data_IF_195749986612
#
_entry.id   IF_195749986612
#
_cell.length_a   1.000
_cell.length_b   1.000
_cell.length_c   1.000
_cell.angle_alpha   90.00
_cell.angle_beta   90.00
_cell.angle_gamma   90.00
#
_symmetry.space_group_name_H-M   'P 1'
#
loop_
_entity.id
_entity.type
_entity.pdbx_description
1 polymer ?
#
# COMPACT_ATOMS: atom_id res chain seq x y z
N UNK A 1 -8.59 11.71 -14.54
CA UNK A 1 -8.87 11.07 -13.69
C UNK A 1 -8.69 12.02 -12.74
N UNK A 2 -9.53 12.70 -11.51
CA UNK A 2 -8.63 13.81 -10.18
C UNK A 2 -8.72 12.91 -9.52
N UNK A 3 -7.63 13.23 -8.51
CA UNK A 3 -7.15 12.81 -7.46
C UNK A 3 -8.16 13.67 -5.98
N UNK A 4 -8.49 12.47 -5.13
CA UNK A 4 -9.31 12.80 -3.79
C UNK A 4 -7.82 13.74 -3.23
N UNK A 5 -8.46 14.87 -2.73
CA UNK A 5 -8.26 15.79 -1.63
C UNK A 5 -8.87 16.14 -0.35
N UNK A 6 -8.40 17.04 0.38
CA UNK A 6 -8.82 17.02 1.92
C UNK A 6 -8.49 18.41 2.07
N UNK A 7 -10.18 19.36 1.90
CA UNK A 7 -10.30 20.15 1.85
C UNK A 7 -10.99 21.06 3.19
N UNK A 8 -11.07 22.24 3.52
CA UNK A 8 -11.97 22.93 4.66
C UNK A 8 -12.90 23.54 4.42
N UNK A 9 -14.14 23.75 4.84
CA UNK A 9 -15.06 24.21 4.39
C UNK A 9 -15.07 25.89 5.24
N UNK A 10 -14.52 27.08 4.10
CA UNK A 10 -14.82 28.33 4.60
C UNK A 10 -15.87 29.21 4.12
N UNK A 11 -17.12 28.75 3.65
CA UNK A 11 -18.18 29.43 3.30
C UNK A 11 -19.36 28.41 3.13
N UNK A 12 -20.63 28.36 3.83
CA UNK A 12 -21.42 27.07 3.75
C UNK A 12 -23.19 28.23 3.40
N UNK A 13 -24.03 27.34 2.90
CA UNK A 13 -24.83 27.61 3.06
C UNK A 13 -25.94 26.38 2.95
N UNK A 14 -25.27 25.20 3.28
CA UNK A 14 -25.51 23.94 3.96
C UNK A 14 -25.00 23.56 5.67
N UNK A 15 -26.38 23.34 6.11
CA UNK A 15 -25.56 23.26 7.64
C UNK A 15 -25.75 21.87 7.50
N UNK A 16 -25.57 20.75 7.38
CA UNK A 16 -24.43 19.51 7.36
C UNK A 16 -23.33 19.80 7.34
N UNK A 17 -22.82 20.98 6.99
CA UNK A 17 -21.15 21.25 6.67
C UNK A 17 -21.02 22.66 7.07
N UNK A 18 -20.98 22.41 8.56
CA UNK A 18 -20.61 23.99 8.87
C UNK A 18 -18.97 24.62 8.77
N UNK A 19 -18.81 25.90 8.84
CA UNK A 19 -17.63 26.49 8.25
C UNK A 19 -16.48 25.95 9.42
N UNK A 20 -15.74 25.61 8.66
CA UNK A 20 -14.34 24.93 9.77
C UNK A 20 -14.36 23.53 9.46
N UNK A 21 -15.68 22.36 9.05
CA UNK A 21 -15.62 21.26 8.54
C UNK A 21 -13.95 21.20 7.66
N UNK A 22 -13.49 19.62 7.51
CA UNK A 22 -12.64 19.12 7.06
C UNK A 22 -13.64 17.76 6.40
N UNK A 23 -13.43 17.71 4.97
CA UNK A 23 -13.93 17.11 4.00
C UNK A 23 -12.91 16.65 2.99
N UNK A 24 -13.26 15.39 2.43
CA UNK A 24 -12.57 15.04 1.14
C UNK A 24 -13.49 15.45 -0.30
N UNK A 25 -12.95 15.15 -0.67
CA UNK A 25 -13.43 15.07 -2.39
C UNK A 25 -12.85 15.26 -3.60
N UNK A 26 -13.46 15.09 -4.57
CA UNK A 26 -12.72 14.70 -5.95
C UNK A 26 -12.75 15.95 -6.80
N UNK A 27 -12.32 17.07 -6.51
CA UNK A 27 -13.02 18.42 -7.01
C UNK A 27 -11.53 18.50 -8.48
N UNK A 28 -10.35 18.19 -8.01
CA UNK A 28 -10.00 18.45 -8.78
C UNK A 28 -8.82 19.72 -8.30
N UNK A 29 -7.36 19.79 -9.33
CA UNK A 29 -6.82 20.42 -9.01
C UNK A 29 -6.89 21.93 -8.85
N UNK A 30 -7.40 22.63 -7.53
CA UNK A 30 -7.48 24.32 -7.81
C UNK A 30 -7.55 24.57 -6.16
N UNK A 31 -7.42 25.80 -6.35
CA UNK A 31 -7.42 26.37 -4.81
C UNK A 31 -8.83 26.72 -4.26
N UNK A 32 -9.92 26.70 -4.88
CA UNK A 32 -11.36 26.93 -4.54
C UNK A 32 -12.44 26.08 -5.55
N UNK A 33 -13.17 25.55 -4.89
CA UNK A 33 -14.37 25.12 -5.58
C UNK A 33 -15.55 25.24 -4.54
N UNK A 34 -17.09 25.26 -5.52
CA UNK A 34 -18.49 25.42 -5.06
C UNK A 34 -18.84 23.85 -5.37
N UNK A 35 -19.53 23.33 -4.08
CA UNK A 35 -20.03 22.23 -3.91
C UNK A 35 -21.79 22.72 -4.19
N UNK A 36 -22.32 22.00 -5.05
CA UNK A 36 -24.01 23.23 -5.08
C UNK A 36 -24.85 22.50 -4.27
N UNK A 37 -24.37 21.04 -3.73
CA UNK A 37 -25.50 20.43 -3.21
C UNK A 37 -25.32 19.71 -1.86
N UNK A 38 -23.54 19.35 -1.57
CA UNK A 38 -23.06 19.07 -0.25
C UNK A 38 -22.22 17.38 -1.08
N UNK A 39 -23.24 16.90 -2.17
CA UNK A 39 -23.13 15.31 -2.27
C UNK A 39 -21.46 14.91 -2.80
N UNK A 40 -20.91 15.64 -3.49
CA UNK A 40 -19.69 15.56 -3.28
C UNK A 40 -18.42 15.32 -2.40
N UNK A 41 -19.20 16.09 -1.07
CA UNK A 41 -18.02 16.12 0.11
C UNK A 41 -18.39 14.93 1.04
N UNK A 42 -17.39 14.11 1.39
CA UNK A 42 -17.35 13.33 2.35
C UNK A 42 -16.60 13.91 3.65
N UNK A 43 -17.61 14.22 5.22
CA UNK A 43 -16.75 14.32 6.22
C UNK A 43 -15.76 13.44 6.55
N UNK A 44 -14.70 13.68 7.07
CA UNK A 44 -13.87 13.32 8.14
C UNK A 44 -14.49 12.50 9.34
N UNK A 45 -14.63 11.76 9.86
CA UNK A 45 -15.38 10.58 10.42
C UNK A 45 -14.67 10.07 11.69
N UNK A 46 -13.24 10.70 11.89
CA UNK A 46 -12.17 10.28 12.87
C UNK A 46 -12.05 11.71 13.28
N UNK A 47 -11.53 11.48 14.95
CA UNK A 47 -10.81 12.87 15.06
C UNK A 47 -9.57 12.58 14.66
N UNK A 48 -8.62 13.68 14.06
CA UNK A 48 -7.34 13.92 13.74
C UNK A 48 -6.28 14.06 14.45
N UNK A 49 -6.80 14.86 15.63
CA UNK A 49 -6.12 15.40 17.00
C UNK A 49 -5.61 16.28 16.71
N UNK A 50 -3.99 16.02 16.63
CA UNK A 50 -2.94 16.95 16.60
C UNK A 50 -2.72 16.70 15.21
N UNK A 51 -2.98 15.57 14.38
CA UNK A 51 -2.63 15.35 13.17
C UNK A 51 -3.16 15.99 12.12
N UNK A 52 -2.06 16.15 11.01
CA UNK A 52 -2.21 16.76 10.37
C UNK A 52 -3.26 16.10 8.92
N UNK A 53 -4.35 17.13 8.58
CA UNK A 53 -5.59 16.77 8.01
C UNK A 53 -4.84 16.14 6.39
N UNK A 54 -3.46 16.05 6.00
CA UNK A 54 -2.73 15.81 4.77
C UNK A 54 -2.75 14.26 5.17
N UNK A 55 -2.86 13.19 6.20
CA UNK A 55 -2.97 12.05 6.63
C UNK A 55 -4.02 11.13 6.21
N UNK A 56 -5.10 11.66 5.89
CA UNK A 56 -6.24 11.54 5.13
C UNK A 56 -6.19 11.13 3.64
N UNK A 57 -5.29 11.79 3.40
CA UNK A 57 -5.12 11.32 1.95
C UNK A 57 -3.96 10.29 1.89
N UNK A 58 -3.41 9.88 2.84
CA UNK A 58 -2.09 9.16 3.01
C UNK A 58 -2.54 8.04 3.76
N UNK A 59 -1.96 7.73 5.17
CA UNK A 59 -2.29 6.81 5.89
C UNK A 59 -3.42 6.14 6.38
N UNK A 60 -3.94 7.26 6.62
CA UNK A 60 -5.52 7.00 7.11
C UNK A 60 -6.15 7.55 5.83
N UNK A 61 -6.21 7.78 4.71
CA UNK A 61 -6.47 7.62 3.25
C UNK A 61 -6.82 6.47 2.87
N UNK A 62 -7.31 6.37 1.37
CA UNK A 62 -6.72 5.56 0.65
C UNK A 62 -5.86 4.01 0.48
N UNK A 63 -4.93 4.93 0.32
CA UNK A 63 -3.37 4.12 0.37
C UNK A 63 -2.88 3.35 1.61
N UNK A 64 -3.51 3.46 2.70
CA UNK A 64 -3.42 2.97 4.02
C UNK A 64 -3.98 2.25 4.37
N UNK A 65 -5.69 2.34 4.12
CA UNK A 65 -6.54 1.44 3.94
C UNK A 65 -6.25 0.20 2.81
N UNK A 66 -5.68 0.29 1.34
CA UNK A 66 -5.24 -0.84 0.63
C UNK A 66 -4.23 -1.11 1.19
N UNK A 67 -3.01 -0.53 1.91
CA UNK A 67 -1.66 -1.43 2.45
C UNK A 67 -2.51 -2.83 4.25
N UNK A 68 -3.60 -1.97 4.63
CA UNK A 68 -4.21 -2.59 5.74
C UNK A 68 -4.82 -3.94 5.46
N UNK A 69 -5.92 -3.45 4.22
CA UNK A 69 -6.67 -4.91 3.83
C UNK A 69 -5.60 -5.57 2.85
N UNK A 70 -4.94 -5.32 2.10
CA UNK A 70 -3.82 -5.93 0.97
C UNK A 70 -2.94 -6.92 1.86
N UNK A 71 -2.48 -6.62 3.21
CA UNK A 71 -1.62 -7.31 3.83
C UNK A 71 -2.62 -8.45 4.60
N UNK A 72 -3.68 -7.38 5.34
CA UNK A 72 -5.21 -8.71 5.76
C UNK A 72 -5.14 -9.71 5.06
N UNK A 73 -5.78 -9.75 3.80
CA UNK A 73 -5.54 -10.42 2.51
C UNK A 73 -4.60 -12.02 2.63
N UNK A 74 -3.55 -11.63 3.02
CA UNK A 74 -1.96 -12.72 2.68
C UNK A 74 -2.23 -13.39 4.42
N UNK A 75 -2.83 -12.85 5.07
CA UNK A 75 -3.18 -13.81 6.72
C UNK A 75 -2.12 -13.70 7.30
N UNK A 76 -0.66 -12.73 7.11
CA UNK A 76 0.42 -12.95 7.90
C UNK A 76 0.79 -13.33 9.60
N UNK A 77 1.60 -14.13 9.75
CA UNK A 77 1.73 -14.52 11.16
C UNK A 77 3.23 -14.14 11.42
N UNK A 78 3.39 -13.82 12.36
CA UNK A 78 4.81 -13.50 13.09
C UNK A 78 6.22 -14.89 12.81
N UNK A 79 7.07 -14.16 12.91
CA UNK A 79 8.15 -15.22 11.98
C UNK A 79 8.37 -15.16 10.80
N UNK A 80 7.08 -14.91 10.05
CA UNK A 80 7.18 -15.03 8.37
C UNK A 80 7.92 -13.85 7.75
N UNK A 81 8.58 -14.43 6.04
CA UNK A 81 8.88 -13.28 5.79
C UNK A 81 8.36 -12.20 4.67
N UNK A 82 8.02 -11.30 4.94
CA UNK A 82 7.49 -10.51 3.64
C UNK A 82 8.55 -9.56 2.88
N UNK A 83 7.68 -9.60 1.71
CA UNK A 83 8.90 -8.37 0.85
C UNK A 83 7.53 -8.09 0.10
N UNK A 84 8.24 -6.38 -0.43
CA UNK A 84 7.30 -5.32 -0.61
C UNK A 84 7.99 -4.64 -1.84
N UNK A 85 7.75 -4.39 -2.82
CA UNK A 85 8.08 -3.92 -3.78
C UNK A 85 7.64 -2.40 -4.22
N UNK A 86 8.22 -1.59 -4.81
CA UNK A 86 7.83 -0.02 -4.48
C UNK A 86 7.73 -0.11 -2.76
N UNK A 87 8.63 -0.06 -2.24
CA UNK A 87 8.21 -0.25 -0.70
C UNK A 87 8.40 0.94 -0.53
N UNK A 88 8.81 2.35 -0.66
CA UNK A 88 9.44 3.51 0.00
C UNK A 88 8.21 4.49 -0.59
N UNK A 89 7.05 3.59 -1.52
CA UNK A 89 5.97 4.35 -1.88
C UNK A 89 4.62 4.64 -1.00
N UNK A 90 3.95 5.33 -1.25
CA UNK A 90 2.54 5.48 -0.23
C UNK A 90 1.88 4.11 0.41
N UNK A 91 1.87 3.24 -0.37
CA UNK A 91 0.94 2.11 0.09
C UNK A 91 2.60 1.38 0.91
N UNK A 92 3.30 1.05 -0.45
CA UNK A 92 4.63 -0.18 0.50
C UNK A 92 5.24 0.52 1.51
N UNK A 93 5.37 1.55 2.13
CA UNK A 93 6.03 2.09 3.34
C UNK A 93 5.10 1.51 4.29
N UNK A 94 3.63 1.58 4.19
CA UNK A 94 2.46 1.46 5.20
C UNK A 94 2.81 -0.24 5.70
N UNK A 95 2.46 -1.09 4.70
CA UNK A 95 2.50 -2.37 4.31
C UNK A 95 3.59 -2.53 5.22
N UNK A 96 4.92 -2.56 5.08
CA UNK A 96 6.21 -2.98 5.64
C UNK A 96 5.78 -2.69 7.15
N UNK A 97 5.46 -1.33 7.65
CA UNK A 97 5.47 -0.73 8.70
C UNK A 97 4.59 -2.08 9.93
N UNK A 98 2.90 -2.04 9.16
CA UNK A 98 1.92 -3.07 9.26
C UNK A 98 2.39 -4.54 9.76
N UNK A 99 3.31 -4.85 8.84
CA UNK A 99 4.38 -6.62 8.82
C UNK A 99 5.13 -6.77 9.86
N UNK A 100 5.89 -4.98 9.98
CA UNK A 100 6.85 -5.19 11.07
C UNK A 100 6.09 -5.43 12.79
N UNK A 101 4.79 -4.52 12.92
CA UNK A 101 3.98 -4.59 14.00
C UNK A 101 3.41 -6.07 13.88
N UNK A 102 3.16 -6.80 13.13
CA UNK A 102 3.01 -8.21 13.02
C UNK A 102 4.11 -9.79 13.32
N UNK A 103 5.03 -8.52 13.72
CA UNK A 103 6.20 -9.64 13.76
C UNK A 103 7.06 -9.91 12.30
N UNK A 104 6.61 -10.10 11.35
CA UNK A 104 7.35 -10.74 9.97
C UNK A 104 8.93 -9.65 9.95
N UNK A 105 9.59 -10.39 9.13
CA UNK A 105 10.71 -9.96 8.66
C UNK A 105 10.24 -9.20 7.08
N UNK A 106 10.67 -8.45 7.22
CA UNK A 106 10.03 -7.07 5.84
C UNK A 106 11.52 -6.69 5.12
N UNK A 107 11.17 -7.06 4.11
CA UNK A 107 12.09 -6.74 2.71
C UNK A 107 11.92 -5.88 1.92
N UNK A 108 12.63 -4.73 1.55
CA UNK A 108 11.79 -3.63 0.85
C UNK A 108 12.55 -3.20 -0.67
N UNK A 109 11.92 -3.45 -2.02
CA UNK A 109 12.33 -3.03 -3.00
C UNK A 109 12.02 -1.44 -3.26
N UNK A 110 13.34 -0.43 -3.36
CA UNK A 110 13.03 0.88 -4.04
C UNK A 110 13.79 0.79 -4.85
N UNK A 111 13.81 2.05 -5.49
CA UNK A 111 14.66 2.32 -6.69
C UNK A 111 15.68 3.50 -6.81
N UNK A 112 16.29 4.15 -5.33
CA UNK A 112 17.00 4.83 -4.44
C UNK A 112 17.94 4.28 -4.17
N UNK A 113 19.19 4.04 -3.10
CA UNK A 113 19.90 4.08 -1.92
C UNK A 113 19.42 4.74 -0.95
N UNK A 114 19.17 6.46 -1.02
CA UNK A 114 18.35 7.54 -0.16
C UNK A 114 16.89 6.58 0.30
N UNK A 115 16.20 6.15 -0.62
CA UNK A 115 14.63 5.11 -0.24
C UNK A 115 15.41 3.98 0.82
N UNK A 116 16.32 3.51 0.38
CA UNK A 116 16.50 2.20 1.02
C UNK A 116 17.02 2.25 2.46
N UNK A 117 17.94 3.23 2.50
CA UNK A 117 17.75 4.35 3.68
C UNK A 117 16.62 4.30 4.38
N UNK A 118 16.17 4.99 3.63
CA UNK A 118 14.74 5.57 4.61
C UNK A 118 14.08 4.22 5.26
N UNK A 119 14.04 3.44 4.09
CA UNK A 119 13.06 2.22 4.27
C UNK A 119 13.69 1.48 5.81
N UNK A 120 14.66 1.50 5.99
CA UNK A 120 15.67 0.33 7.21
C UNK A 120 15.59 1.41 8.48
N UNK A 121 16.18 2.87 7.93
CA UNK A 121 16.65 3.68 9.40
C UNK A 121 15.44 4.08 10.04
N UNK A 122 14.62 4.43 9.38
CA UNK A 122 13.29 5.61 10.20
C UNK A 122 11.93 4.57 9.86
N UNK A 123 11.95 3.90 8.60
CA UNK A 123 10.87 2.46 9.29
C UNK A 123 10.92 1.54 9.26
N UNK A 124 12.20 1.06 9.58
CA UNK A 124 12.34 -0.26 10.47
C UNK A 124 12.01 -1.08 9.80
N UNK A 125 12.19 -1.49 8.44
CA UNK A 125 12.53 -2.79 7.47
C UNK A 125 13.92 -3.34 7.73
N UNK A 126 13.73 -4.73 7.97
CA UNK A 126 14.99 -5.58 7.83
C UNK A 126 15.87 -5.72 7.08
N UNK A 127 15.58 -5.52 5.72
CA UNK A 127 16.31 -4.92 4.91
C UNK A 127 15.94 -4.43 3.48
N UNK A 128 16.68 -3.80 2.99
CA UNK A 128 15.89 -2.40 2.22
C UNK A 128 16.98 -2.90 0.91
N UNK A 129 16.66 -2.79 -0.36
CA UNK A 129 17.35 -3.26 -1.90
C UNK A 129 17.18 -2.45 -2.81
N UNK A 130 18.09 -1.01 -3.14
CA UNK A 130 18.00 -0.80 -4.89
C UNK A 130 17.95 -1.58 -5.95
N UNK A 131 16.83 -1.92 -6.55
CA UNK A 131 16.71 -3.15 -7.14
C UNK A 131 17.70 -2.58 -8.46
N UNK A 132 17.43 -1.47 -8.50
CA UNK A 132 18.98 -1.07 -9.67
C UNK A 132 20.30 -1.58 -9.69
N UNK A 133 20.38 -2.09 -7.94
CA UNK A 133 21.88 -1.78 -8.05
C UNK A 133 22.58 -3.26 -7.53
N UNK A 134 21.00 -4.48 -7.46
CA UNK A 134 21.21 -5.55 -7.25
C UNK A 134 20.03 -6.26 -7.74
N UNK A 135 20.32 -7.64 -8.15
CA UNK A 135 19.13 -8.81 -8.88
C UNK A 135 18.40 -8.90 -7.15
N UNK A 136 16.81 -9.19 -7.54
CA UNK A 136 16.19 -9.61 -6.84
C UNK A 136 16.49 -10.93 -6.19
N UNK A 137 17.09 -11.82 -6.94
CA UNK A 137 17.74 -13.18 -6.75
C UNK A 137 18.92 -12.96 -5.65
N UNK A 138 19.93 -12.42 -5.97
CA UNK A 138 21.00 -11.95 -4.80
C UNK A 138 20.82 -11.49 -3.49
N UNK A 139 19.69 -10.27 -3.61
CA UNK A 139 19.29 -9.56 -2.63
C UNK A 139 18.76 -10.39 -1.85
N UNK A 140 17.61 -11.50 -2.06
CA UNK A 140 16.64 -12.32 -1.44
C UNK A 140 17.87 -13.84 -1.16
N UNK A 141 18.57 -14.30 -1.53
CA UNK A 141 19.38 -15.47 -1.12
C UNK A 141 19.82 -14.73 0.18
N UNK A 142 20.23 -13.10 0.12
CA UNK A 142 20.79 -12.88 1.88
C UNK A 142 19.57 -12.24 2.74
N UNK A 143 18.91 -12.12 2.42
CA UNK A 143 17.77 -11.73 3.38
C UNK A 143 16.73 -12.26 3.94
N UNK A 144 16.47 -13.48 2.53
CA UNK A 144 15.30 -14.48 2.98
C UNK A 144 15.56 -15.76 1.72
N UNK A 145 16.63 -16.55 2.59
CA UNK A 145 17.67 -17.84 1.84
C UNK A 145 16.94 -19.02 1.93
N UNK A 146 15.18 -18.58 2.53
CA UNK A 146 14.06 -19.78 2.87
C UNK A 146 12.52 -19.42 2.04
N UNK A 147 13.39 -18.56 1.50
CA UNK A 147 11.63 -18.36 0.76
C UNK A 147 11.00 -17.18 1.18
N UNK A 148 10.19 -16.71 0.87
CA UNK A 148 8.90 -15.73 0.85
C UNK A 148 7.58 -15.93 1.32
N UNK A 149 6.99 -15.95 2.45
CA UNK A 149 5.66 -16.07 3.14
C UNK A 149 4.67 -15.50 2.62
N UNK A 150 5.13 -14.25 2.44
CA UNK A 150 3.94 -13.12 1.96
C UNK A 150 4.95 -12.01 0.66
N UNK A 151 4.11 -11.71 -0.35
CA UNK A 151 4.50 -10.92 -1.13
C UNK A 151 4.07 -10.24 -1.46
N UNK A 152 4.13 -8.41 -1.51
CA UNK A 152 2.99 -7.42 -1.57
C UNK A 152 3.12 -6.74 -2.91
N UNK A 153 2.93 -6.81 -3.83
CA UNK A 153 3.06 -6.55 -5.43
C UNK A 153 2.04 -5.18 -6.18
N UNK A 154 3.04 -4.41 -5.74
CA UNK A 154 2.86 -3.47 -6.08
C UNK A 154 3.17 -2.60 -7.78
N UNK A 155 4.22 -3.64 -8.17
CA UNK A 155 5.03 -3.42 -9.44
C UNK A 155 4.42 -4.37 -10.58
N UNK A 156 4.22 -5.22 -10.53
CA UNK A 156 4.00 -6.04 -11.58
C UNK A 156 5.39 -6.96 -12.46
N UNK A 157 5.04 -7.02 -13.54
CA UNK A 157 5.83 -7.36 -14.70
C UNK A 157 6.95 -8.51 -14.20
N UNK A 158 8.74 -8.16 -14.89
CA UNK A 158 9.49 -9.09 -14.41
C UNK A 158 9.92 -9.25 -12.78
N UNK A 159 9.61 -8.43 -12.34
CA UNK A 159 9.25 -8.77 -10.63
C UNK A 159 8.79 -9.93 -10.00
N UNK A 160 7.74 -9.28 -10.92
CA UNK A 160 6.20 -10.68 -9.81
C UNK A 160 6.58 -11.84 -10.52
N UNK A 161 7.04 -11.87 -12.13
CA UNK A 161 7.57 -12.97 -12.58
C UNK A 161 8.56 -13.69 -11.71
N UNK A 162 9.41 -13.24 -11.38
CA UNK A 162 10.91 -13.47 -10.77
C UNK A 162 10.66 -13.72 -9.49
N UNK A 163 9.84 -13.53 -8.72
CA UNK A 163 9.33 -13.53 -7.14
C UNK A 163 8.80 -15.18 -7.05
N UNK A 164 7.72 -15.42 -8.02
CA UNK A 164 7.02 -16.15 -8.22
C UNK A 164 7.36 -17.78 -9.09
N UNK A 165 8.50 -17.54 -9.45
CA UNK A 165 8.94 -18.30 -9.89
C UNK A 165 10.42 -19.20 -9.14
N UNK A 166 10.69 -18.47 -8.60
CA UNK A 166 12.12 -18.05 -7.58
C UNK A 166 12.07 -18.29 -6.23
N UNK A 167 11.02 -17.52 -5.59
CA UNK A 167 11.48 -16.91 -4.12
C UNK A 167 10.55 -16.90 -3.39
N UNK A 168 8.82 -17.78 -3.65
CA UNK A 168 8.30 -17.92 -3.12
C UNK A 168 8.56 -18.83 -2.26
N UNK A 169 8.47 -18.84 -0.67
CA UNK A 169 8.07 -19.99 -0.21
C UNK A 169 7.25 -20.92 -0.43
N UNK A 170 6.58 -22.25 0.11
CA UNK A 170 5.68 -23.26 0.08
C UNK A 170 4.65 -22.64 1.11
N UNK A 171 3.35 -22.32 0.52
CA UNK A 171 2.01 -22.02 0.91
C UNK A 171 1.85 -20.38 0.88
N UNK A 172 2.78 -19.79 0.15
CA UNK A 172 3.40 -17.91 -0.14
C UNK A 172 2.12 -17.63 -0.50
N UNK A 173 1.66 -16.23 -0.17
CA UNK A 173 0.95 -15.39 -0.33
C UNK A 173 0.81 -14.25 -1.04
N UNK A 174 0.24 -13.98 -2.03
CA UNK A 174 0.35 -12.60 -2.90
C UNK A 174 -0.55 -11.60 -2.96
N UNK A 175 -0.13 -10.38 -2.64
CA UNK A 175 -1.51 -9.62 -2.74
C UNK A 175 -0.91 -8.71 -3.54
N UNK A 176 -1.98 -8.83 -4.78
CA UNK A 176 -1.77 -8.18 -5.87
C UNK A 176 -2.52 -7.18 -6.08
N UNK A 177 -1.26 -5.15 -6.00
CA UNK A 177 -2.10 -4.53 -5.47
C UNK A 177 -2.17 -3.53 -6.79
N UNK A 178 -0.74 -3.57 -7.75
CA UNK A 178 -1.24 -2.72 -8.64
C UNK A 178 0.36 -2.91 -10.18
N UNK A 179 0.28 -2.68 -11.08
CA UNK A 179 1.22 -3.28 -11.81
C UNK A 179 2.02 -1.65 -12.13
N UNK A 180 3.11 -0.73 -11.76
CA UNK A 180 3.10 0.19 -12.22
C UNK A 180 4.04 0.52 -13.01
N UNK A 181 4.81 -0.58 -13.52
CA UNK A 181 5.52 -0.92 -14.36
C UNK A 181 4.81 -1.02 -15.68
N UNK A 182 3.64 -1.50 -15.91
CA UNK A 182 3.03 -1.71 -16.95
C UNK A 182 1.77 -0.38 -17.15
N UNK A 183 2.02 0.18 -16.01
CA UNK A 183 0.46 1.98 -16.53
C UNK A 183 0.96 2.09 -17.96
N UNK A 184 2.36 2.81 -18.23
CA UNK A 184 2.16 3.35 -19.81
C UNK A 184 2.74 2.48 -20.74
N UNK A 185 2.90 1.02 -20.82
CA UNK A 185 3.15 0.37 -21.87
C UNK A 185 1.59 0.41 -22.44
N UNK A 186 1.73 0.61 -24.30
CA UNK A 186 0.95 1.02 -25.76
C UNK A 186 0.63 0.18 -25.64
N UNK A 187 1.48 -1.24 -25.39
CA UNK A 187 0.18 -2.85 -25.46
C UNK A 187 0.33 -3.69 -24.42
N UNK A 188 -0.70 -4.33 -23.92
CA UNK A 188 -0.90 -5.51 -22.95
C UNK A 188 0.25 -6.43 -23.44
N UNK A 189 1.26 -6.80 -22.49
CA UNK A 189 2.47 -7.66 -22.47
C UNK A 189 1.76 -8.86 -22.16
N UNK A 190 2.35 -9.98 -23.00
CA UNK A 190 2.38 -11.45 -22.51
C UNK A 190 3.07 -12.10 -21.22
N UNK A 191 2.50 -12.00 -20.62
CA UNK A 191 3.35 -12.45 -18.98
C UNK A 191 3.43 -14.09 -19.45
N UNK A 192 4.81 -14.72 -18.84
CA UNK A 192 5.23 -15.67 -18.97
C UNK A 192 4.65 -16.86 -18.40
N UNK A 193 4.47 -18.19 -18.64
CA UNK A 193 3.84 -18.91 -18.07
C UNK A 193 3.80 -19.61 -16.86
N UNK A 194 3.23 -19.49 -15.65
CA UNK A 194 3.24 -19.13 -14.06
C UNK A 194 2.49 -20.69 -13.57
N UNK A 195 1.60 -21.27 -14.17
CA UNK A 195 0.92 -22.00 -13.10
C UNK A 195 1.72 -23.16 -13.01
N UNK A 196 2.49 -23.93 -13.90
CA UNK A 196 3.51 -24.50 -12.20
C UNK A 196 3.87 -24.49 -11.27
N UNK A 197 4.87 -23.02 -10.97
CA UNK A 197 5.62 -22.82 -9.98
C UNK A 197 4.12 -22.33 -9.03
N UNK A 198 2.78 -21.89 -9.31
CA UNK A 198 1.76 -21.85 -8.39
C UNK A 198 1.59 -23.12 -8.04
N UNK A 199 1.35 -24.19 -8.96
CA UNK A 199 0.82 -25.19 -8.37
C UNK A 199 2.41 -26.06 -7.41
N UNK A 200 3.63 -25.69 -8.06
CA UNK A 200 4.64 -26.40 -6.97
C UNK A 200 4.66 -25.98 -5.68
N UNK A 201 4.51 -24.23 -5.64
CA UNK A 201 4.53 -24.11 -4.26
C UNK A 201 3.12 -23.58 -3.65
N UNK A 202 2.24 -24.28 -4.01
CA UNK A 202 0.59 -23.79 -3.77
C UNK A 202 0.50 -22.59 -3.00
N UNK A 203 0.85 -21.50 -4.18
CA UNK A 203 0.65 -20.03 -3.39
C UNK A 203 -0.44 -19.59 -4.04
N UNK A 204 -0.68 -18.52 -3.04
CA UNK A 204 -2.40 -18.39 -3.37
C UNK A 204 -1.84 -16.71 -4.08
N UNK A 205 -2.49 -16.77 -5.35
CA UNK A 205 -2.61 -14.97 -5.43
C UNK A 205 -4.09 -14.16 -5.92
N UNK A 206 -3.80 -13.51 -5.18
CA UNK A 206 -5.14 -12.24 -4.41
C UNK A 206 -4.88 -11.04 -4.74
N UNK A 207 -5.71 -10.11 -6.13
CA UNK A 207 -6.21 -8.78 -6.00
C UNK A 207 -6.94 -8.27 -5.18
N UNK A 208 -6.46 -7.19 -4.99
CA UNK A 208 -7.29 -5.96 -3.81
C UNK A 208 -7.76 -4.87 -4.90
N UNK A 209 -8.95 -4.43 -5.12
CA UNK A 209 -9.84 -3.49 -5.08
C UNK A 209 -10.15 -2.94 -4.19
N UNK A 210 -9.40 -1.37 -3.30
CA UNK A 210 -10.01 -1.02 -2.30
C UNK A 210 -11.50 -0.80 -2.04
N UNK A 211 -12.07 -0.38 -3.20
CA UNK A 211 -13.79 -0.04 -3.04
C UNK A 211 -14.95 -1.17 -2.54
N UNK A 212 -13.93 -2.37 -2.32
CA UNK A 212 -14.49 -3.30 -2.15
C UNK A 212 -15.05 -3.43 -0.51
N UNK A 213 -13.70 -3.06 0.14
CA UNK A 213 -13.72 -2.98 1.17
C UNK A 213 -14.18 -1.57 2.12
N UNK A 214 -14.60 -0.74 1.39
CA UNK A 214 -15.11 0.61 1.95
C UNK A 214 -16.17 0.76 3.27
N UNK A 215 -16.82 -0.87 2.96
CA UNK A 215 -18.01 -0.58 4.50
C UNK A 215 -17.30 -0.57 5.61
N UNK A 216 -15.89 -1.40 5.32
CA UNK A 216 -15.04 -2.36 6.50
C UNK A 216 -14.31 -0.84 7.35
N UNK A 217 -14.01 -0.11 6.61
CA UNK A 217 -12.98 1.52 6.94
C UNK A 217 -13.21 1.57 8.04
N UNK A 218 -14.49 2.04 8.32
CA UNK A 218 -14.95 3.00 9.95
C UNK A 218 -13.83 1.31 11.21
N UNK A 219 -14.34 0.41 10.44
CA UNK A 219 -13.21 -0.43 11.67
C UNK A 219 -11.83 -0.53 11.48
N UNK A 220 -11.18 -0.55 10.18
CA UNK A 220 -10.09 -0.55 9.92
C UNK A 220 -9.30 0.69 10.06
N UNK A 221 -9.69 1.80 10.15
CA UNK A 221 -9.26 3.47 10.69
C UNK A 221 -9.60 3.06 12.38
N UNK A 222 -10.64 2.25 13.37
CA UNK A 222 -10.43 2.71 14.39
C UNK A 222 -9.01 1.76 14.74
N UNK A 223 -8.56 0.83 14.24
CA UNK A 223 -7.32 0.44 14.18
C UNK A 223 -6.00 1.04 13.40
N UNK A 224 -6.07 1.65 12.63
CA UNK A 224 -4.74 2.36 12.27
C UNK A 224 -4.45 3.81 12.70
N UNK A 225 -6.11 4.60 13.10
CA UNK A 225 -5.61 5.66 14.01
C UNK A 225 -4.49 6.03 15.16
N UNK A 226 -4.42 5.02 16.28
CA UNK A 226 -3.66 4.76 17.31
C UNK A 226 -2.22 4.55 16.82
N UNK A 227 -2.42 3.80 15.27
CA UNK A 227 -0.21 3.68 15.07
C UNK A 227 0.01 4.88 14.55
N UNK A 228 -0.55 5.62 14.38
CA UNK A 228 -0.16 6.81 13.54
C UNK A 228 0.49 7.90 14.84
N UNK A 229 2.35 8.29 14.51
CA UNK A 229 2.65 9.05 15.46
C UNK A 229 2.24 10.17 15.20
N UNK A 230 1.98 11.27 16.41
CA UNK A 230 1.85 12.43 16.37
C UNK A 230 3.02 13.16 15.65
#
# INVERSE_FOLDING_TARGET
>A
MFGETCCKVIKTRNGAFPVGTLVKSTSGWRTHFVSPDGKDLQPISFDLESLSPSVTLGVLGMPGMTAYFGLRLCEPKAGEVCVVNAAAGAVGSIVGQLAKIKGLTVIGFAGTDDKCDWLTKELNFDYAFNYKNISITDALKRAAPNGVDVFFDNVGGDFFHEMLTKHMAQYGRVCICGSISNYNDKEKKKYPQLNMDIIMQEVTLRGIYITTYIREFGAALAEMVPLVKK
#
